data_IF_727625623354
#
_entry.id   IF_727625623354
#
_cell.length_a   1.000
_cell.length_b   1.000
_cell.length_c   1.000
_cell.angle_alpha   90.00
_cell.angle_beta   90.00
_cell.angle_gamma   90.00
#
_symmetry.space_group_name_H-M   'P 1'
#
loop_
_entity.id
_entity.type
_entity.pdbx_description
1 polymer ?
#
# COMPACT_ATOMS: atom_id res chain seq x y z
N UNK A 1 -25.63 32.29 -34.22
CA UNK A 1 -24.45 33.16 -33.68
C UNK A 1 -24.41 31.74 -32.58
N UNK A 2 -22.60 31.72 -32.43
CA UNK A 2 -22.25 30.56 -31.36
C UNK A 2 -22.20 30.91 -29.57
N UNK A 3 -23.54 30.13 -29.03
CA UNK A 3 -23.41 30.51 -27.96
C UNK A 3 -22.07 29.64 -26.84
N UNK A 4 -21.45 29.94 -26.85
CA UNK A 4 -20.06 28.75 -26.06
C UNK A 4 -20.72 28.44 -24.67
N UNK A 5 -21.58 27.67 -23.93
CA UNK A 5 -21.88 26.58 -22.76
C UNK A 5 -20.50 26.54 -22.32
N UNK A 6 -19.56 26.34 -21.98
CA UNK A 6 -18.33 25.33 -21.55
C UNK A 6 -18.47 25.74 -20.06
N UNK A 7 -19.38 24.46 -19.67
CA UNK A 7 -19.84 24.34 -18.31
C UNK A 7 -18.81 23.83 -17.56
N UNK A 8 -17.76 24.26 -17.02
CA UNK A 8 -16.94 24.13 -16.45
C UNK A 8 -16.75 22.66 -15.04
N UNK A 9 -16.51 21.22 -15.63
CA UNK A 9 -16.75 20.55 -14.67
C UNK A 9 -14.90 20.46 -14.51
N UNK A 10 -14.22 20.88 -14.49
CA UNK A 10 -12.95 20.99 -13.63
C UNK A 10 -13.37 21.15 -12.20
N UNK A 11 -14.09 20.53 -11.34
CA UNK A 11 -14.09 19.67 -9.89
C UNK A 11 -12.30 19.95 -9.55
N UNK A 12 -11.71 20.74 -9.22
CA UNK A 12 -10.28 20.32 -8.73
C UNK A 12 -10.23 19.65 -7.69
N UNK A 13 -10.09 18.62 -6.94
CA UNK A 13 -10.66 17.47 -6.07
C UNK A 13 -9.78 18.58 -5.23
N UNK A 14 -10.83 19.37 -3.91
CA UNK A 14 -9.75 20.00 -2.56
C UNK A 14 -8.63 19.27 -2.40
N UNK A 15 -7.29 19.09 -2.55
CA UNK A 15 -6.33 18.45 -2.22
C UNK A 15 -6.53 18.55 -0.86
N UNK A 16 -7.02 18.05 0.15
CA UNK A 16 -6.97 17.70 1.36
C UNK A 16 -6.11 16.48 1.87
N UNK A 17 -5.52 15.82 0.91
CA UNK A 17 -4.51 14.61 0.77
C UNK A 17 -3.34 15.20 1.14
N UNK A 18 -2.54 14.38 1.70
CA UNK A 18 -1.20 14.54 2.40
C UNK A 18 -0.33 14.10 1.07
N UNK A 19 0.31 14.90 0.47
CA UNK A 19 1.22 15.19 -0.07
C UNK A 19 2.41 14.38 -0.36
N UNK A 20 2.50 12.74 -0.97
CA UNK A 20 4.07 11.84 -0.55
C UNK A 20 4.25 11.68 -2.21
N UNK A 21 5.97 11.58 -2.12
CA UNK A 21 6.04 10.56 -3.53
C UNK A 21 5.48 9.47 -3.97
N UNK A 22 5.64 8.96 -4.87
CA UNK A 22 4.78 7.58 -5.58
C UNK A 22 5.52 6.35 -4.58
N UNK A 23 6.60 6.18 -4.69
CA UNK A 23 6.67 5.10 -3.60
C UNK A 23 6.17 5.27 -2.30
N UNK A 24 6.14 5.95 -1.84
CA UNK A 24 5.76 6.25 -0.47
C UNK A 24 3.91 6.43 -0.01
N UNK A 25 3.67 6.33 -1.58
CA UNK A 25 1.81 6.23 -1.41
C UNK A 25 1.72 4.63 -1.57
N UNK A 26 3.06 3.77 -2.21
CA UNK A 26 2.61 2.61 -2.68
C UNK A 26 3.08 1.89 -1.47
N UNK A 27 4.14 2.42 -0.78
CA UNK A 27 4.41 1.39 0.59
C UNK A 27 3.56 1.78 1.55
N UNK A 28 2.78 2.57 1.89
CA UNK A 28 1.52 2.97 2.81
C UNK A 28 0.29 2.24 2.05
N UNK A 29 -0.10 2.48 0.90
CA UNK A 29 -1.21 1.16 0.64
C UNK A 29 -0.39 -0.49 1.27
N UNK A 30 0.38 -0.35 0.91
CA UNK A 30 0.81 -1.95 1.19
C UNK A 30 1.50 -1.88 3.01
N UNK A 31 1.24 -0.91 3.45
CA UNK A 31 1.06 -1.35 4.68
C UNK A 31 -0.30 -1.55 5.18
N UNK A 32 -1.13 -1.01 4.53
CA UNK A 32 -2.28 -1.03 5.18
C UNK A 32 -3.27 -2.20 4.69
N UNK A 33 -2.45 -2.79 3.17
CA UNK A 33 -2.89 -4.30 3.44
C UNK A 33 -2.73 -5.26 3.90
N UNK A 34 -1.30 -5.29 4.60
CA UNK A 34 -0.51 -6.22 5.39
C UNK A 34 -1.21 -6.12 7.31
N UNK A 35 -1.53 -4.68 7.17
CA UNK A 35 -2.57 -4.61 8.46
C UNK A 35 -3.97 -5.20 8.23
N UNK A 36 -4.68 -5.06 7.10
CA UNK A 36 -5.68 -5.21 6.95
C UNK A 36 -6.09 -7.07 6.51
N UNK A 37 -5.43 -7.50 6.06
CA UNK A 37 -5.36 -8.88 5.56
C UNK A 37 -4.14 -9.93 6.59
N UNK A 38 -4.93 -10.94 6.75
CA UNK A 38 -3.99 -12.47 7.73
C UNK A 38 -2.80 -12.30 6.70
N UNK A 39 -1.70 -12.59 6.98
CA UNK A 39 -0.84 -13.82 6.33
C UNK A 39 -0.89 -14.80 5.58
N UNK A 40 -1.79 -15.35 6.10
CA UNK A 40 -2.51 -16.66 5.25
C UNK A 40 -3.26 -16.67 4.11
N UNK A 41 -3.47 -15.28 3.77
CA UNK A 41 -4.16 -14.72 2.46
C UNK A 41 -2.87 -13.94 1.68
N UNK A 42 -1.83 -14.21 1.89
CA UNK A 42 -1.07 -13.50 0.85
C UNK A 42 -0.65 -14.09 -0.69
N UNK A 43 -0.43 -15.19 -0.30
CA UNK A 43 -0.19 -16.41 -1.80
C UNK A 43 -1.79 -16.23 -2.23
N UNK A 44 -2.64 -16.37 -1.76
CA UNK A 44 -4.41 -16.29 -2.56
C UNK A 44 -4.46 -14.93 -3.75
N UNK A 45 -4.04 -13.82 -2.55
CA UNK A 45 -4.24 -12.35 -3.22
C UNK A 45 -3.01 -12.17 -4.41
N UNK A 46 -1.57 -12.53 -3.88
CA UNK A 46 -0.74 -11.66 -4.67
C UNK A 46 0.36 -12.80 -5.43
N UNK A 47 0.59 -13.97 -5.49
CA UNK A 47 0.56 -14.60 -6.09
C UNK A 47 0.01 -15.10 -7.39
N UNK A 48 -1.00 -14.44 -7.48
CA UNK A 48 -1.90 -14.15 -8.67
C UNK A 48 -1.47 -13.00 -9.31
N UNK A 49 -0.62 -12.19 -9.53
CA UNK A 49 0.05 -10.90 -10.10
C UNK A 49 0.75 -11.57 -11.12
N UNK A 50 1.20 -12.52 -11.12
CA UNK A 50 1.78 -13.29 -12.81
C UNK A 50 0.71 -13.98 -13.70
N UNK A 51 -0.80 -14.03 -12.99
CA UNK A 51 -2.01 -14.65 -14.24
C UNK A 51 -2.72 -13.92 -14.21
N UNK A 52 -2.52 -13.12 -14.83
CA UNK A 52 -4.05 -12.18 -14.99
C UNK A 52 -4.26 -12.67 -16.35
N UNK A 53 -5.00 -13.77 -16.64
CA UNK A 53 -5.78 -14.41 -17.77
C UNK A 53 -6.41 -15.42 -17.04
N UNK A 54 -7.88 -15.89 -16.60
CA UNK A 54 -8.65 -16.77 -16.25
C UNK A 54 -8.73 -16.81 -14.86
N UNK A 55 -9.30 -16.08 -14.45
CA UNK A 55 -10.36 -17.12 -13.08
C UNK A 55 -11.32 -16.38 -12.65
N UNK A 56 -12.94 -16.57 -12.53
CA UNK A 56 -13.89 -16.00 -12.42
C UNK A 56 -13.39 -15.73 -10.97
N UNK A 57 -13.59 -14.16 -10.48
CA UNK A 57 -13.20 -13.67 -8.76
C UNK A 57 -14.92 -14.25 -8.20
N UNK A 58 -14.33 -15.35 -7.12
CA UNK A 58 -15.15 -16.07 -5.77
C UNK A 58 -15.42 -14.52 -5.29
N UNK A 59 -16.56 -14.42 -5.10
CA UNK A 59 -16.91 -13.10 -3.59
C UNK A 59 -16.31 -13.72 -2.55
N UNK A 60 -15.25 -13.59 -2.20
CA UNK A 60 -14.62 -13.71 -0.91
C UNK A 60 -15.32 -12.21 -0.20
N UNK A 61 -16.20 -12.67 0.97
CA UNK A 61 -16.28 -11.61 1.78
C UNK A 61 -15.66 -11.04 2.60
N UNK A 62 -14.39 -10.11 2.22
CA UNK A 62 -13.49 -9.46 2.85
C UNK A 62 -14.02 -8.74 4.40
N UNK A 63 -14.66 -9.62 4.92
CA UNK A 63 -14.97 -8.75 6.10
C UNK A 63 -13.60 -8.03 6.65
N UNK A 64 -13.85 -6.70 7.01
CA UNK A 64 -13.72 -5.81 7.81
C UNK A 64 -13.14 -6.96 9.31
N UNK A 65 -12.22 -7.55 10.02
CA UNK A 65 -11.52 -7.27 10.81
C UNK A 65 -11.04 -6.29 11.52
N UNK A 66 -12.02 -6.08 12.54
CA UNK A 66 -12.16 -5.06 13.37
C UNK A 66 -11.08 -4.33 14.12
N UNK A 67 -9.23 -4.68 13.48
CA UNK A 67 -8.77 -3.92 14.31
C UNK A 67 -7.12 -4.48 12.96
N UNK A 68 -6.13 -3.43 13.03
CA UNK A 68 -4.78 -3.62 12.47
C UNK A 68 -3.99 -4.36 13.12
N UNK A 69 -3.82 -5.67 12.29
CA UNK A 69 -3.01 -6.77 12.85
C UNK A 69 -1.68 -6.06 12.47
N UNK A 70 -0.54 -6.75 13.30
CA UNK A 70 1.26 -6.15 13.70
C UNK A 70 1.30 -7.15 12.51
N UNK A 71 2.24 -6.45 11.40
CA UNK A 71 3.02 -7.15 10.10
C UNK A 71 4.43 -7.04 10.37
N UNK A 72 5.05 -7.83 9.67
CA UNK A 72 6.89 -7.66 9.41
C UNK A 72 6.88 -6.65 8.26
N UNK A 73 8.21 -6.48 8.41
CA UNK A 73 8.69 -5.61 7.68
C UNK A 73 8.63 -6.07 6.02
N UNK A 74 8.97 -7.30 5.88
CA UNK A 74 9.39 -8.36 4.98
C UNK A 74 7.81 -8.14 4.49
N UNK A 75 7.00 -9.23 5.29
CA UNK A 75 5.78 -8.70 4.51
C UNK A 75 5.38 -7.70 3.50
N UNK A 76 5.14 -6.59 4.44
CA UNK A 76 5.01 -5.45 3.65
C UNK A 76 5.72 -4.87 2.54
N UNK A 77 7.14 -5.13 2.37
CA UNK A 77 7.99 -5.28 1.23
C UNK A 77 7.26 -6.32 0.57
N UNK A 78 7.06 -7.65 0.41
CA UNK A 78 6.69 -8.27 -0.61
C UNK A 78 5.32 -7.76 -1.02
N UNK A 79 4.23 -7.41 -0.28
CA UNK A 79 2.86 -7.16 -1.06
C UNK A 79 3.33 -5.70 -1.91
N UNK A 80 4.39 -5.10 -1.16
CA UNK A 80 4.76 -3.44 -2.04
C UNK A 80 5.25 -3.94 -3.72
N UNK A 81 6.08 -5.07 -3.19
CA UNK A 81 6.50 -5.32 -4.88
C UNK A 81 5.44 -6.44 -5.96
N UNK A 82 4.50 -7.05 -5.22
CA UNK A 82 3.24 -7.20 -5.82
C UNK A 82 2.34 -6.85 -6.59
N UNK A 83 2.14 -5.14 -5.82
CA UNK A 83 1.28 -4.21 -6.45
C UNK A 83 1.72 -3.18 -7.16
N UNK A 84 2.98 -3.48 -7.10
CA UNK A 84 3.53 -2.49 -8.32
C UNK A 84 4.05 -2.98 -9.72
N UNK A 85 3.25 -2.69 -10.63
CA UNK A 85 3.53 -3.52 -11.75
C UNK A 85 4.86 -3.67 -12.61
N UNK A 86 5.59 -2.61 -12.32
CA UNK A 86 6.64 -2.22 -12.44
C UNK A 86 7.98 -2.52 -11.76
N UNK A 87 8.43 -3.75 -12.54
CA UNK A 87 9.53 -3.92 -12.13
C UNK A 87 10.82 -2.94 -11.56
N UNK A 88 10.76 -2.05 -10.43
CA UNK A 88 11.46 -1.43 -10.06
C UNK A 88 13.02 -1.81 -9.62
N UNK A 89 13.63 -1.42 -9.62
CA UNK A 89 14.95 -1.80 -8.87
C UNK A 89 14.63 -1.81 -7.58
N UNK A 90 15.50 -3.12 -6.99
CA UNK A 90 15.66 -3.50 -5.65
C UNK A 90 15.94 -2.51 -4.65
N UNK A 91 15.31 -1.55 -4.27
CA UNK A 91 15.00 -0.42 -3.48
C UNK A 91 15.25 -0.60 -1.98
N UNK A 92 16.68 -0.63 -1.31
CA UNK A 92 16.63 -0.80 -0.43
C UNK A 92 16.65 0.24 0.62
N UNK A 93 17.57 1.56 0.48
CA UNK A 93 18.08 2.52 1.38
C UNK A 93 17.05 3.45 1.12
N UNK A 94 16.31 3.89 -0.31
CA UNK A 94 15.27 4.96 -0.20
C UNK A 94 14.06 4.73 -0.15
N UNK A 95 13.32 3.32 0.46
CA UNK A 95 12.59 2.59 1.25
C UNK A 95 12.79 2.67 2.57
N UNK A 96 13.98 2.62 2.93
CA UNK A 96 13.85 2.72 4.29
C UNK A 96 13.98 4.00 4.91
N UNK A 97 14.32 5.51 3.77
CA UNK A 97 14.08 6.66 4.21
C UNK A 97 12.89 7.32 4.17
N UNK A 98 11.97 6.62 2.95
CA UNK A 98 10.00 6.48 3.20
C UNK A 98 9.81 5.76 4.62
N UNK A 99 10.21 4.91 4.48
CA UNK A 99 9.47 4.34 5.71
C UNK A 99 9.82 5.29 7.20
N UNK A 100 10.90 5.58 7.35
CA UNK A 100 11.22 6.39 8.58
C UNK A 100 10.23 7.66 8.43
N UNK A 101 9.69 8.22 7.42
CA UNK A 101 9.30 9.64 6.72
C UNK A 101 8.00 9.22 6.96
N UNK A 102 7.20 8.20 6.77
CA UNK A 102 6.29 7.71 7.12
C UNK A 102 5.86 7.51 8.81
N UNK A 103 6.66 7.26 9.25
CA UNK A 103 6.66 6.82 10.90
C UNK A 103 6.93 8.30 11.63
N UNK A 104 7.57 8.85 10.94
CA UNK A 104 7.76 10.28 11.38
C UNK A 104 6.51 11.45 11.54
N UNK A 105 6.30 10.76 10.33
CA UNK A 105 4.51 11.54 10.07
C UNK A 105 3.29 11.18 10.80
N UNK A 106 3.42 10.12 11.85
CA UNK A 106 2.69 9.14 12.76
C UNK A 106 1.66 8.49 11.28
N UNK A 107 1.74 8.34 10.15
CA UNK A 107 1.45 7.45 8.94
C UNK A 107 1.27 5.93 9.26
N UNK A 108 2.54 5.34 9.59
CA UNK A 108 3.00 4.26 10.55
C UNK A 108 3.69 4.13 11.80
N UNK A 109 3.37 3.29 12.50
CA UNK A 109 3.36 2.95 13.98
C UNK A 109 4.14 2.14 14.50
N UNK A 110 5.73 1.61 14.76
CA UNK A 110 6.59 0.77 15.10
C UNK A 110 6.04 0.20 16.33
N UNK A 111 5.46 -1.02 16.46
CA UNK A 111 5.21 -1.46 17.51
C UNK A 111 6.50 -3.04 18.32
N UNK A 112 7.04 -2.79 17.65
CA UNK A 112 8.44 -3.63 18.40
C UNK A 112 9.21 -2.86 18.56
N UNK A 113 10.11 -3.19 19.56
CA UNK A 113 11.28 -1.89 20.29
C UNK A 113 12.74 -2.97 19.82
N UNK A 114 12.62 -3.86 18.94
CA UNK A 114 13.79 -4.58 18.36
C UNK A 114 14.35 -3.48 17.62
N UNK A 115 16.06 -3.61 17.61
CA UNK A 115 16.51 -2.49 16.69
C UNK A 115 17.13 -2.87 15.35
N UNK A 116 16.97 -4.83 15.42
CA UNK A 116 16.91 -5.05 14.16
C UNK A 116 15.78 -5.12 12.91
N UNK A 117 16.40 -5.03 11.87
CA UNK A 117 15.33 -4.69 10.62
C UNK A 117 14.40 -5.52 10.67
N UNK A 118 14.68 -6.82 10.61
CA UNK A 118 14.50 -8.17 10.50
C UNK A 118 12.93 -8.74 11.55
N UNK A 119 13.26 -8.09 12.24
CA UNK A 119 12.63 -8.23 13.28
C UNK A 119 11.53 -6.96 13.72
N UNK A 120 11.41 -6.14 13.09
CA UNK A 120 10.71 -4.66 12.76
C UNK A 120 9.43 -5.13 12.50
N UNK A 121 8.53 -5.30 13.33
CA UNK A 121 7.02 -5.18 13.38
C UNK A 121 6.12 -3.82 13.58
N UNK A 122 5.76 -3.75 12.66
CA UNK A 122 4.51 -2.68 12.38
C UNK A 122 3.23 -2.61 12.46
#
# INVERSE_FOLDING_TARGET
GRGVGDAAWHSTPSASGVQLPSSAKFLLVACYLASRFFAKMDVSLWSATKRANSAKRAKTSLSASDGSHTFTLERALYIYSSIRAEEAPPATCELFAQLNSLTKKKLLSRVSRADDLDAMRL
#
